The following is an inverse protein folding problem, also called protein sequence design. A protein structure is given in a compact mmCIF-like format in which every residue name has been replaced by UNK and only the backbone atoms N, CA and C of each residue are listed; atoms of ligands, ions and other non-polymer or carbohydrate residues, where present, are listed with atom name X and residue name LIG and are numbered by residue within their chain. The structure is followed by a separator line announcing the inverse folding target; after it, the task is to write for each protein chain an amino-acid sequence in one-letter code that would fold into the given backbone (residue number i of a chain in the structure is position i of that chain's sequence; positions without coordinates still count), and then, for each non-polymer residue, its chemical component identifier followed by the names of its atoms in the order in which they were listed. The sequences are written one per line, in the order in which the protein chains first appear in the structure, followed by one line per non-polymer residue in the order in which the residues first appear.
data_IF_203417495442
#
_entry.id   IF_203417495442
#
_cell.length_a   1.000
_cell.length_b   1.000
_cell.length_c   1.000
_cell.angle_alpha   90.00
_cell.angle_beta   90.00
_cell.angle_gamma   90.00
#
_symmetry.space_group_name_H-M   'P 1'
#
loop_
_entity.id
_entity.type
_entity.pdbx_description
1 polymer ?
#
# COMPACT_ATOMS: atom_id res chain seq x y z
N UNK A 1 -21.10 5.32 -15.14
CA UNK A 1 -20.44 4.22 -16.04
C UNK A 1 -19.93 3.62 -15.02
N UNK A 2 -20.12 2.56 -13.81
CA UNK A 2 -19.62 2.09 -13.03
C UNK A 2 -18.54 0.99 -13.55
N UNK A 3 -17.52 1.38 -13.71
CA UNK A 3 -16.32 0.39 -14.28
C UNK A 3 -16.08 -1.15 -12.72
N UNK A 4 -16.34 -1.72 -13.60
CA UNK A 4 -16.40 -3.45 -13.14
C UNK A 4 -14.89 -3.80 -12.04
N UNK A 5 -15.74 -4.07 -10.50
CA UNK A 5 -15.05 -4.38 -9.72
C UNK A 5 -14.46 -5.59 -9.44
N UNK A 6 -14.18 -5.75 -10.71
CA UNK A 6 -14.60 -7.61 -11.16
C UNK A 6 -13.18 -8.20 -12.07
N UNK A 7 -11.84 -6.79 -11.97
CA UNK A 7 -10.57 -7.13 -11.81
C UNK A 7 -9.69 -7.83 -10.60
N UNK A 8 -10.31 -9.19 -10.85
CA UNK A 8 -10.23 -10.44 -9.91
C UNK A 8 -9.22 -10.42 -8.10
N UNK A 9 -10.06 -10.32 -7.32
CA UNK A 9 -9.56 -10.51 -6.25
C UNK A 9 -8.92 -11.57 -6.05
N UNK A 10 -7.75 -11.97 -5.79
CA UNK A 10 -7.03 -13.27 -5.50
C UNK A 10 -6.47 -13.44 -4.20
N UNK A 11 -6.53 -14.35 -4.06
CA UNK A 11 -5.00 -14.97 -2.77
C UNK A 11 -4.20 -13.99 -3.01
N UNK A 12 -3.72 -13.63 -1.37
CA UNK A 12 -2.74 -12.37 -1.16
C UNK A 12 -3.02 -11.10 -1.10
N UNK A 13 -4.53 -10.48 -2.07
CA UNK A 13 -4.63 -9.14 -2.35
C UNK A 13 -5.16 -8.53 -0.89
N UNK A 14 -4.72 -7.45 -1.22
CA UNK A 14 -5.59 -6.41 0.11
C UNK A 14 -6.77 -6.17 -0.52
N UNK A 15 -7.95 -6.20 0.70
CA UNK A 15 -8.98 -5.72 0.65
C UNK A 15 -9.54 -4.99 1.78
N UNK A 16 -10.59 -4.34 0.92
CA UNK A 16 -11.41 -3.25 1.87
C UNK A 16 -12.92 -3.85 1.90
N UNK A 17 -13.39 -3.85 3.31
CA UNK A 17 -15.05 -4.66 3.22
C UNK A 17 -15.73 -4.18 4.52
N UNK A 18 -16.94 -4.96 4.49
CA UNK A 18 -17.76 -4.92 6.00
C UNK A 18 -17.99 -5.94 6.00
N UNK A 19 -18.09 -6.47 7.37
CA UNK A 19 -18.95 -7.96 7.86
C UNK A 19 -20.60 -7.87 7.53
N UNK A 20 -20.64 -9.25 8.09
CA UNK A 20 -22.56 -9.02 7.94
C UNK A 20 -23.31 -8.43 9.15
N UNK A 21 -22.42 -7.53 10.10
CA UNK A 21 -22.77 -7.10 10.76
C UNK A 21 -22.43 -5.20 10.68
N UNK A 22 -22.14 -5.05 9.07
CA UNK A 22 -22.10 -4.16 8.89
C UNK A 22 -20.58 -3.33 9.40
N UNK A 23 -19.76 -4.03 9.57
CA UNK A 23 -18.17 -3.14 10.41
C UNK A 23 -17.48 -2.91 9.47
N UNK A 24 -16.60 -2.19 9.08
CA UNK A 24 -15.55 -2.44 8.24
C UNK A 24 -14.34 -2.56 8.57
N UNK A 25 -13.59 -3.60 7.67
CA UNK A 25 -12.18 -4.18 8.05
C UNK A 25 -11.37 -3.56 6.84
N UNK A 26 -9.83 -3.86 7.04
CA UNK A 26 -9.29 -4.04 6.40
C UNK A 26 -7.84 -5.12 6.66
N UNK A 27 -7.95 -5.91 5.67
CA UNK A 27 -7.02 -7.07 5.18
C UNK A 27 -6.74 -8.02 4.15
N UNK A 28 -5.82 -8.54 4.12
CA UNK A 28 -5.92 -9.48 3.04
C UNK A 28 -6.17 -10.96 2.75
N UNK A 29 -6.57 -11.15 1.92
CA UNK A 29 -7.23 -12.48 1.31
C UNK A 29 -6.19 -13.94 1.52
N UNK A 30 -6.80 -14.79 2.17
CA UNK A 30 -6.09 -15.63 2.44
C UNK A 30 -6.70 -16.95 1.86
N UNK A 31 -7.98 -17.48 1.46
CA UNK A 31 -8.44 -18.02 0.83
C UNK A 31 -9.86 -17.44 -0.10
N UNK A 32 -10.23 -18.08 -1.32
CA UNK A 32 -11.29 -18.21 -1.74
C UNK A 32 -11.98 -19.39 -2.39
N UNK A 33 -12.83 -19.22 -2.06
CA UNK A 33 -13.79 -20.29 -2.64
C UNK A 33 -14.93 -20.04 -4.05
N UNK A 34 -15.04 -21.18 -5.07
CA UNK A 34 -16.11 -20.60 -5.82
C UNK A 34 -17.08 -20.37 -5.40
N UNK A 35 -17.64 -20.70 -4.58
CA UNK A 35 -18.97 -19.71 -4.22
C UNK A 35 -19.17 -18.39 -3.83
N UNK A 36 -17.75 -17.60 -4.07
CA UNK A 36 -17.67 -15.64 -3.70
C UNK A 36 -17.67 -15.77 -2.60
N UNK A 37 -16.87 -16.59 -1.64
CA UNK A 37 -16.88 -16.57 -0.22
C UNK A 37 -15.42 -16.41 -0.03
N UNK A 38 -14.69 -15.30 0.60
CA UNK A 38 -13.58 -14.87 1.24
C UNK A 38 -13.14 -15.31 2.60
N UNK A 39 -12.22 -15.66 2.64
CA UNK A 39 -11.14 -15.88 3.93
C UNK A 39 -10.47 -15.28 4.08
N UNK A 40 -10.36 -13.70 5.20
CA UNK A 40 -9.73 -12.77 5.23
C UNK A 40 -8.88 -12.31 5.96
N UNK A 41 -7.74 -12.38 6.54
CA UNK A 41 -6.83 -11.96 7.90
C UNK A 41 -7.38 -10.19 8.27
N UNK A 42 -7.87 -10.25 9.50
CA UNK A 42 -7.98 -8.66 9.47
C UNK A 42 -6.82 -7.77 9.73
N UNK A 43 -6.39 -6.96 9.65
CA UNK A 43 -5.32 -6.09 9.99
C UNK A 43 -5.67 -5.23 10.81
N UNK A 44 -6.82 -4.27 10.43
CA UNK A 44 -7.52 -3.40 10.98
C UNK A 44 -8.88 -3.45 10.64
N UNK A 45 -10.09 -2.97 11.58
CA UNK A 45 -11.01 -3.28 11.84
C UNK A 45 -11.90 -1.76 12.45
N UNK A 46 -12.82 -1.84 12.31
CA UNK A 46 -13.88 -0.54 13.61
C UNK A 46 -14.28 -1.45 14.96
N UNK A 47 -13.86 -2.81 14.86
CA UNK A 47 -14.41 -3.71 16.08
C UNK A 47 -12.68 -4.31 16.03
N UNK A 48 -12.35 -3.89 17.32
CA UNK A 48 -10.75 -3.82 17.29
C UNK A 48 -10.86 -5.39 18.27
N UNK A 49 -11.95 -6.52 18.46
CA UNK A 49 -11.81 -7.40 18.76
C UNK A 49 -11.40 -8.64 17.51
N UNK A 50 -12.12 -8.23 16.07
CA UNK A 50 -11.83 -9.23 14.77
C UNK A 50 -10.41 -8.48 14.25
N UNK A 51 -9.60 -7.83 14.96
CA UNK A 51 -8.56 -8.00 14.54
C UNK A 51 -7.47 -8.77 14.71
N UNK A 52 -6.54 -9.16 13.72
CA UNK A 52 -5.65 -10.26 14.07
C UNK A 52 -6.42 -11.79 14.03
N UNK A 53 -7.56 -11.71 13.43
CA UNK A 53 -8.30 -12.47 13.10
C UNK A 53 -8.44 -13.16 11.92
N UNK A 54 -9.02 -14.07 11.41
CA UNK A 54 -9.98 -14.58 10.08
C UNK A 54 -11.31 -14.49 10.06
N UNK A 55 -11.50 -13.83 9.35
CA UNK A 55 -13.22 -13.60 8.94
C UNK A 55 -13.42 -13.86 7.43
N UNK A 56 -15.01 -14.31 7.87
CA UNK A 56 -15.59 -14.53 6.00
C UNK A 56 -16.50 -13.24 5.55
N UNK A 57 -16.30 -12.92 4.41
CA UNK A 57 -16.55 -12.36 3.64
C UNK A 57 -17.25 -12.73 2.34
N UNK A 58 -18.10 -11.83 1.69
CA UNK A 58 -18.99 -12.37 0.26
C UNK A 58 -18.20 -11.16 -0.50
N UNK A 59 -17.78 -11.75 -1.60
CA UNK A 59 -17.11 -10.71 -2.52
C UNK A 59 -17.73 -9.64 -2.90
N UNK A 60 -19.25 -9.80 -3.12
CA UNK A 60 -19.73 -8.97 -3.46
C UNK A 60 -19.82 -7.33 -2.42
N UNK A 61 -19.35 -8.15 -1.15
CA UNK A 61 -18.96 -7.08 0.06
C UNK A 61 -17.62 -6.30 0.43
N UNK A 62 -16.52 -6.74 -0.79
CA UNK A 62 -15.17 -6.13 -0.70
C UNK A 62 -15.41 -5.43 -1.63
N UNK A 63 -13.98 -4.90 -1.56
CA UNK A 63 -13.25 -4.15 -2.68
C UNK A 63 -11.73 -4.03 -2.66
N UNK A 64 -11.65 -4.57 -3.69
CA UNK A 64 -9.70 -4.99 -3.94
C UNK A 64 -9.35 -3.36 -3.34
N UNK A 65 -8.54 -3.02 -2.59
CA UNK A 65 -7.89 -2.18 -2.48
C UNK A 65 -6.76 -2.07 -3.61
N UNK A 66 -6.49 -1.03 -4.37
CA UNK A 66 -5.78 -0.14 -5.45
C UNK A 66 -4.70 -0.70 -5.07
N UNK A 67 -3.75 -1.28 -5.63
CA UNK A 67 -2.12 -1.07 -5.22
C UNK A 67 -1.75 0.26 -5.25
N UNK A 68 -1.38 0.81 -4.45
CA UNK A 68 -0.82 2.17 -3.76
C UNK A 68 0.28 2.22 -4.55
N UNK A 69 0.49 2.30 -6.26
CA UNK A 69 1.40 2.35 -6.72
C UNK A 69 1.81 3.81 -6.94
N UNK A 70 0.74 4.54 -6.78
CA UNK A 70 0.88 6.14 -6.75
C UNK A 70 1.36 6.39 -5.33
N UNK A 71 2.57 6.80 -5.08
CA UNK A 71 2.86 7.02 -4.72
C UNK A 71 3.14 7.96 -4.39
N UNK A 72 3.02 9.37 -3.93
CA UNK A 72 3.19 10.74 -4.32
C UNK A 72 4.68 11.09 -4.33
N UNK A 73 4.97 12.17 -5.21
CA UNK A 73 6.55 12.81 -4.97
C UNK A 73 7.35 12.96 -3.93
N UNK A 74 6.05 13.24 -2.67
CA UNK A 74 6.02 14.24 -1.26
C UNK A 74 6.19 12.96 -0.74
N UNK A 75 5.52 11.62 -0.56
CA UNK A 75 5.58 10.94 0.33
C UNK A 75 7.07 9.76 -0.17
N UNK A 76 7.39 9.65 -1.73
CA UNK A 76 8.80 9.10 -2.18
C UNK A 76 10.18 9.69 -0.87
N UNK A 77 9.66 12.01 -1.16
CA UNK A 77 10.52 12.26 -0.46
C UNK A 77 10.99 12.06 1.39
N UNK A 78 9.81 11.47 1.63
CA UNK A 78 9.66 11.10 3.21
C UNK A 78 10.21 9.93 3.70
N UNK A 79 9.96 8.80 2.13
CA UNK A 79 10.97 7.68 2.12
C UNK A 79 12.34 7.65 2.40
N UNK A 80 12.87 8.49 1.63
CA UNK A 80 14.16 9.38 1.38
C UNK A 80 15.23 9.30 2.13
N UNK A 81 14.61 10.44 3.48
CA UNK A 81 14.39 11.09 4.60
C UNK A 81 14.83 9.86 5.36
N UNK A 82 13.77 8.71 5.55
CA UNK A 82 13.64 7.74 6.39
C UNK A 82 14.71 6.43 6.05
N UNK A 83 15.10 6.61 4.85
CA UNK A 83 16.17 5.92 4.68
C UNK A 83 17.28 6.55 4.55
N UNK A 84 17.52 7.70 4.88
CA UNK A 84 18.89 8.49 5.37
C UNK A 84 19.32 8.09 6.67
N UNK A 85 18.62 8.30 7.39
CA UNK A 85 18.38 8.40 8.84
C UNK A 85 18.36 6.79 8.96
N UNK A 86 18.10 5.45 8.33
CA UNK A 86 18.69 4.56 9.03
C UNK A 86 19.34 4.09 7.51
N UNK A 87 20.27 4.74 7.61
CA UNK A 87 22.11 4.52 6.83
C UNK A 87 21.69 3.31 5.62
N UNK A 88 20.27 3.41 4.88
CA UNK A 88 20.13 2.00 4.01
C UNK A 88 20.17 2.56 2.24
N UNK A 89 21.46 2.38 1.79
CA UNK A 89 22.14 2.85 0.92
C UNK A 89 21.21 2.04 -0.59
N UNK A 90 21.07 0.71 -0.34
CA UNK A 90 20.42 0.38 -1.71
C UNK A 90 18.73 0.75 -1.24
N UNK A 91 17.56 1.07 -0.59
CA UNK A 91 17.07 1.86 -0.36
C UNK A 91 17.17 3.05 -0.83
N UNK A 92 18.02 3.72 -0.27
CA UNK A 92 17.72 5.20 -0.92
C UNK A 92 17.87 5.33 -2.15
N UNK A 93 18.73 4.75 -3.20
CA UNK A 93 19.06 4.76 -4.30
C UNK A 93 17.85 4.23 -5.43
N UNK A 94 16.54 3.32 -4.56
CA UNK A 94 15.76 2.67 -5.31
C UNK A 94 15.00 3.97 -4.85
N UNK A 95 14.60 4.61 -3.98
CA UNK A 95 13.65 5.74 -3.69
C UNK A 95 13.77 6.79 -4.98
N UNK A 96 15.13 7.19 -4.53
CA UNK A 96 15.51 8.49 -5.56
C UNK A 96 15.79 8.14 -7.20
N UNK A 97 15.43 6.91 -7.83
CA UNK A 97 15.38 6.18 -8.94
C UNK A 97 13.70 6.82 -8.97
N UNK A 98 12.49 6.15 -8.54
CA UNK A 98 11.77 6.20 -8.32
C UNK A 98 10.99 7.60 -8.59
N UNK A 99 11.94 8.80 -7.56
CA UNK A 99 11.42 9.95 -7.72
C UNK A 99 11.73 10.49 -8.59
N UNK A 100 13.15 10.12 -9.47
CA UNK A 100 13.27 10.24 -11.09
C UNK A 100 12.70 10.45 -12.08
N UNK A 101 12.49 9.24 -12.09
CA UNK A 101 11.37 8.35 -13.19
C UNK A 101 9.55 9.20 -13.04
N UNK A 102 9.69 9.76 -12.04
CA UNK A 102 8.24 10.54 -11.44
C UNK A 102 7.79 11.90 -12.23
N UNK A 103 8.81 12.60 -11.68
CA UNK A 103 9.35 13.93 -12.15
C UNK A 103 10.10 14.23 -13.07
N UNK A 104 9.87 15.12 -14.37
CA UNK A 104 10.25 15.86 -15.17
C UNK A 104 11.20 16.73 -15.07
N UNK A 105 12.48 16.32 -14.19
CA UNK A 105 13.44 17.43 -14.05
C UNK A 105 14.02 17.81 -12.82
N UNK A 106 15.50 17.72 -12.93
CA UNK A 106 16.79 17.94 -12.02
C UNK A 106 17.18 18.77 -10.60
N UNK A 107 16.01 18.98 -9.97
CA UNK A 107 16.13 20.04 -9.00
C UNK A 107 15.06 19.84 -8.08
N UNK A 108 15.96 18.45 -7.49
CA UNK A 108 15.00 18.02 -6.16
C UNK A 108 15.54 18.15 -5.12
N UNK A 109 15.37 18.80 -4.01
CA UNK A 109 15.70 19.30 -2.68
C UNK A 109 15.41 19.20 -1.90
N UNK A 110 16.42 18.66 -0.68
CA UNK A 110 15.80 17.87 0.56
C UNK A 110 16.40 18.79 1.64
N UNK A 111 15.80 19.73 2.03
CA UNK A 111 16.37 20.54 2.52
C UNK A 111 17.03 21.51 2.09
N UNK A 112 18.33 21.99 2.57
CA UNK A 112 19.45 22.39 2.29
C UNK A 112 20.39 21.58 1.03
N UNK A 113 19.90 19.93 0.84
CA UNK A 113 20.93 18.99 0.08
C UNK A 113 20.19 18.60 -0.96
N UNK A 114 20.64 18.57 -1.95
CA UNK A 114 20.78 18.23 -3.71
C UNK A 114 20.63 16.68 -3.68
N UNK A 115 19.85 15.82 -4.54
CA UNK A 115 20.54 14.74 -4.50
C UNK A 115 21.79 14.07 -4.41
N UNK A 116 22.02 14.84 -5.17
CA UNK A 116 23.44 14.33 -6.33
C UNK A 116 24.29 14.71 -4.06
N UNK A 117 23.97 16.07 -3.77
CA UNK A 117 25.07 16.06 -2.74
C UNK A 117 24.56 14.77 -1.42
N UNK A 118 23.46 14.24 -1.14
CA UNK A 118 22.79 13.63 -0.26
C UNK A 118 23.71 12.17 -0.28
N UNK A 119 24.13 11.90 -1.57
CA UNK A 119 24.14 10.15 -2.30
C UNK A 119 26.21 10.75 -2.07
N UNK A 120 26.18 11.63 -1.73
CA UNK A 120 27.82 12.04 -1.36
C UNK A 120 28.10 12.15 -0.33
N UNK A 121 27.70 11.76 0.99
CA UNK A 121 27.49 11.92 2.25
C UNK A 121 26.98 10.86 2.68
N UNK A 122 26.12 9.66 2.24
CA UNK A 122 25.83 8.53 2.28
C UNK A 122 27.31 7.38 2.72
#
# INVERSE_FOLDING_TARGET
MTLLNYELVKESDWVSGATQLDEKFIGFVQTMNDDGVLKVWVTQSDREEIVGTSTIAKLSKVKRLPDNSHTSPDEVRGLIELALVTHDKEWFELLSAKLASSSSGPSQVFGTFTLTQLKERF
#
